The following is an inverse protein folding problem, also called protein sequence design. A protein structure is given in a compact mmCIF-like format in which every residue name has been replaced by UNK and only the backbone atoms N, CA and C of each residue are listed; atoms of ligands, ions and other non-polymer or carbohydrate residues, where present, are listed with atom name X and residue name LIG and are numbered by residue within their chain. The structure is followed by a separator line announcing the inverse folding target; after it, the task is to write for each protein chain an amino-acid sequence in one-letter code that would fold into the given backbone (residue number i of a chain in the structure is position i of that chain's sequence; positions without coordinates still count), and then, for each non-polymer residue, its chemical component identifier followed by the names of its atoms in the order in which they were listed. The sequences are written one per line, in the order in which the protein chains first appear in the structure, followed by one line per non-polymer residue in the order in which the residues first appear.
data_IF_456970152499
#
_entry.id   IF_456970152499
#
_cell.length_a   1.000
_cell.length_b   1.000
_cell.length_c   1.000
_cell.angle_alpha   90.00
_cell.angle_beta   90.00
_cell.angle_gamma   90.00
#
_symmetry.space_group_name_H-M   'P 1'
#
loop_
_entity.id
_entity.type
_entity.pdbx_description
1 polymer ?
#
# COMPACT_ATOMS: atom_id res chain seq x y z
N UNK A 1 17.15 47.85 -32.11
CA UNK A 1 16.24 48.26 -31.28
C UNK A 1 15.18 46.76 -31.61
N UNK A 2 15.06 45.99 -30.98
CA UNK A 2 15.45 44.20 -30.91
C UNK A 2 13.84 43.83 -30.25
N UNK A 3 13.23 43.76 -30.60
CA UNK A 3 11.66 43.56 -29.93
C UNK A 3 11.59 41.52 -29.52
N UNK A 4 11.74 41.88 -28.42
CA UNK A 4 11.84 39.96 -27.58
C UNK A 4 10.39 40.03 -27.41
N UNK A 5 10.29 38.90 -28.11
CA UNK A 5 8.82 38.28 -28.11
C UNK A 5 9.01 37.02 -27.06
N UNK A 6 7.43 37.52 -25.56
CA UNK A 6 7.22 36.34 -24.89
C UNK A 6 7.20 35.06 -25.54
N UNK A 7 8.31 34.08 -24.58
CA UNK A 7 7.55 32.46 -24.95
C UNK A 7 6.36 31.67 -23.80
N UNK A 8 5.99 31.99 -24.74
CA UNK A 8 4.67 31.36 -23.98
C UNK A 8 4.98 29.78 -23.39
N UNK A 9 4.92 29.18 -22.48
CA UNK A 9 5.36 28.33 -21.84
C UNK A 9 3.93 27.13 -22.13
N UNK A 10 3.67 26.71 -22.76
CA UNK A 10 2.49 25.62 -23.49
C UNK A 10 2.75 24.49 -21.74
N UNK A 11 1.75 23.95 -21.22
CA UNK A 11 2.21 22.72 -19.96
C UNK A 11 2.16 21.69 -20.67
N UNK A 12 3.62 21.19 -20.38
CA UNK A 12 3.81 19.36 -20.83
C UNK A 12 2.58 18.96 -20.70
N UNK A 13 2.39 18.23 -21.75
CA UNK A 13 1.18 17.50 -22.13
C UNK A 13 1.12 16.12 -20.69
N UNK A 14 2.03 15.72 -19.45
CA UNK A 14 2.30 15.07 -18.45
C UNK A 14 1.28 15.72 -17.35
N UNK A 15 1.87 17.51 -17.73
CA UNK A 15 0.92 18.18 -15.85
C UNK A 15 -0.39 18.66 -16.73
N UNK A 16 -0.94 18.00 -17.72
CA UNK A 16 -2.08 18.31 -17.71
C UNK A 16 -3.05 16.92 -17.99
N UNK A 17 -2.48 16.21 -18.01
CA UNK A 17 -2.98 14.53 -17.58
C UNK A 17 -3.39 14.51 -16.08
N UNK A 18 -2.19 14.69 -15.41
CA UNK A 18 -2.38 14.73 -14.12
C UNK A 18 -3.11 15.88 -13.24
N UNK A 19 -3.40 16.83 -13.90
CA UNK A 19 -4.40 17.84 -13.38
C UNK A 19 -5.77 17.31 -13.90
N UNK A 20 -6.29 16.63 -14.85
CA UNK A 20 -7.44 16.35 -15.34
C UNK A 20 -7.68 14.84 -14.35
N UNK A 21 -6.88 14.06 -14.09
CA UNK A 21 -7.06 12.87 -13.17
C UNK A 21 -7.53 13.92 -11.70
N UNK A 22 -6.42 14.31 -11.39
CA UNK A 22 -7.23 15.31 -10.54
C UNK A 22 -8.26 16.15 -10.47
N UNK A 23 -8.64 16.69 -10.98
CA UNK A 23 -9.78 17.38 -11.29
C UNK A 23 -10.94 16.64 -11.12
N UNK A 24 -11.10 15.42 -11.91
CA UNK A 24 -11.99 14.05 -12.06
C UNK A 24 -12.50 13.46 -10.79
N UNK A 25 -11.26 13.41 -9.53
CA UNK A 25 -11.34 12.79 -8.14
C UNK A 25 -12.04 14.01 -6.87
N UNK A 26 -11.50 15.37 -7.77
CA UNK A 26 -11.85 16.52 -6.82
C UNK A 26 -13.41 16.74 -7.10
N UNK A 27 -13.81 16.73 -7.89
CA UNK A 27 -15.06 16.94 -9.06
C UNK A 27 -16.07 15.35 -8.16
N UNK A 28 -15.68 14.30 -8.09
CA UNK A 28 -15.87 13.06 -7.74
C UNK A 28 -16.32 13.50 -6.15
N UNK A 29 -15.18 13.58 -5.22
CA UNK A 29 -15.64 13.98 -3.81
C UNK A 29 -16.74 14.92 -3.63
N UNK A 30 -16.16 15.96 -4.30
CA UNK A 30 -17.50 17.19 -4.18
C UNK A 30 -18.97 17.12 -4.49
N UNK A 31 -19.30 16.21 -5.49
CA UNK A 31 -20.67 15.91 -5.69
C UNK A 31 -20.55 14.38 -4.82
N UNK A 32 -20.28 13.85 -4.00
CA UNK A 32 -19.91 12.84 -2.65
C UNK A 32 -20.39 13.65 -1.61
N UNK A 33 -19.69 14.49 -1.45
CA UNK A 33 -19.64 15.90 -0.09
C UNK A 33 -20.79 16.56 -0.29
N UNK A 34 -21.58 16.90 -1.10
CA UNK A 34 -22.73 17.55 -1.39
C UNK A 34 -24.23 16.90 -1.60
N UNK A 35 -24.02 15.41 -1.91
CA UNK A 35 -25.16 14.19 -1.70
C UNK A 35 -25.35 13.74 -0.14
N UNK A 36 -24.54 13.46 0.53
CA UNK A 36 -24.50 12.91 1.52
C UNK A 36 -24.92 14.27 2.99
N UNK A 37 -25.17 16.01 2.44
CA UNK A 37 -25.69 16.90 3.36
C UNK A 37 -27.31 17.26 3.64
N UNK A 38 -27.76 16.65 2.28
CA UNK A 38 -29.23 17.15 1.85
C UNK A 38 -30.22 15.74 1.70
N UNK A 39 -30.73 14.57 2.10
CA UNK A 39 -31.23 13.65 1.55
C UNK A 39 -32.64 13.14 2.56
N UNK A 40 -34.02 13.22 2.19
CA UNK A 40 -34.31 12.04 2.67
C UNK A 40 -34.28 10.59 2.25
N UNK A 41 -35.18 10.11 2.91
CA UNK A 41 -34.53 8.20 2.64
C UNK A 41 -35.76 8.10 1.95
N UNK A 42 -34.93 7.44 0.73
CA UNK A 42 -36.02 6.67 -0.39
C UNK A 42 -36.28 5.27 0.27
N UNK A 43 -37.36 5.12 -0.74
CA UNK A 43 -38.34 3.57 -0.16
C UNK A 43 -37.56 2.68 -0.85
N UNK A 44 -37.27 1.47 -0.57
CA UNK A 44 -36.96 0.17 -1.00
C UNK A 44 -37.53 0.08 -2.75
N UNK A 45 -38.85 -0.02 -2.43
CA UNK A 45 -39.55 0.03 -3.93
C UNK A 45 -39.10 1.18 -5.04
N UNK A 46 -38.24 2.02 -4.88
CA UNK A 46 -37.81 2.54 -6.01
C UNK A 46 -35.90 2.22 -5.96
N UNK A 47 -35.43 2.23 -5.18
CA UNK A 47 -34.04 0.97 -5.38
C UNK A 47 -34.30 -0.19 -6.58
N UNK A 48 -35.12 -0.93 -5.86
CA UNK A 48 -35.92 -2.23 -6.51
C UNK A 48 -36.22 -1.67 -7.98
N UNK A 49 -36.70 -0.99 -8.49
CA UNK A 49 -37.43 0.06 -9.97
C UNK A 49 -35.68 0.74 -10.60
N UNK A 50 -34.98 0.66 -9.68
CA UNK A 50 -33.86 1.00 -10.77
C UNK A 50 -32.92 0.23 -10.96
N UNK A 51 -32.68 -0.47 -9.89
CA UNK A 51 -32.17 -1.73 -10.30
C UNK A 51 -32.19 -3.04 -11.39
N UNK A 52 -33.78 -3.03 -11.26
CA UNK A 52 -34.38 -3.91 -12.93
C UNK A 52 -34.10 -3.08 -14.17
N UNK A 53 -33.48 -1.75 -14.23
CA UNK A 53 -33.38 -1.31 -15.32
C UNK A 53 -31.72 -1.17 -15.70
N UNK A 54 -31.29 -1.72 -14.46
CA UNK A 54 -29.97 -2.09 -14.94
C UNK A 54 -29.59 -3.78 -15.77
N UNK A 55 -29.10 -3.50 -16.61
CA UNK A 55 -28.34 -5.28 -17.45
C UNK A 55 -27.79 -5.78 -16.41
N UNK A 56 -27.91 -6.76 -15.64
CA UNK A 56 -26.80 -7.68 -15.13
C UNK A 56 -26.38 -8.60 -15.62
N UNK A 57 -24.85 -8.56 -16.55
CA UNK A 57 -24.33 -9.16 -17.43
C UNK A 57 -22.76 -9.50 -17.32
N UNK A 58 -22.33 -10.05 -17.42
CA UNK A 58 -20.58 -10.12 -17.42
C UNK A 58 -19.88 -8.94 -18.43
N UNK A 59 -20.70 -8.54 -19.38
CA UNK A 59 -20.35 -7.21 -20.32
C UNK A 59 -21.03 -6.15 -19.46
N UNK A 60 -21.37 -6.16 -19.19
CA UNK A 60 -22.11 -4.89 -18.20
C UNK A 60 -21.54 -4.48 -16.84
N UNK A 61 -21.71 -5.44 -15.73
CA UNK A 61 -21.31 -5.52 -14.36
C UNK A 61 -20.47 -6.23 -14.59
N UNK A 62 -19.79 -6.84 -15.20
CA UNK A 62 -18.56 -8.18 -15.25
C UNK A 62 -18.84 -9.30 -14.18
N UNK A 63 -19.38 -8.51 -12.68
CA UNK A 63 -20.46 -9.58 -11.45
C UNK A 63 -21.76 -9.79 -12.35
N UNK A 64 -22.37 -10.81 -11.92
CA UNK A 64 -23.72 -11.26 -11.83
C UNK A 64 -24.47 -11.51 -10.73
N UNK A 65 -23.26 -11.75 -9.56
CA UNK A 65 -23.75 -12.21 -8.18
C UNK A 65 -22.49 -12.01 -6.97
N UNK A 66 -22.72 -11.92 -5.93
CA UNK A 66 -24.04 -11.89 -5.39
C UNK A 66 -24.68 -10.39 -5.14
N UNK A 67 -26.41 -10.91 -5.26
CA UNK A 67 -27.34 -9.79 -5.38
C UNK A 67 -27.36 -9.21 -3.92
N UNK A 68 -27.89 -7.50 -3.87
CA UNK A 68 -27.80 -7.03 -2.80
C UNK A 68 -29.28 -6.99 -2.43
N UNK A 69 -30.06 -7.12 -1.07
CA UNK A 69 -31.68 -6.64 -1.08
C UNK A 69 -32.50 -6.16 -2.29
N UNK A 70 -31.98 -5.19 -2.45
CA UNK A 70 -32.47 -4.04 -3.58
C UNK A 70 -32.04 -4.37 -4.76
N UNK A 71 -31.61 -5.86 -5.66
CA UNK A 71 -31.28 -6.63 -6.52
C UNK A 71 -30.29 -5.66 -7.56
N UNK A 72 -29.33 -4.87 -6.90
CA UNK A 72 -27.83 -5.11 -7.33
C UNK A 72 -26.93 -5.73 -7.05
N UNK A 73 -25.79 -5.52 -8.21
CA UNK A 73 -24.88 -6.40 -7.88
C UNK A 73 -23.71 -5.94 -6.49
N UNK A 74 -23.65 -6.91 -5.67
CA UNK A 74 -22.84 -6.82 -4.62
C UNK A 74 -21.19 -7.09 -5.27
N UNK A 75 -20.60 -5.47 -5.65
CA UNK A 75 -19.28 -6.04 -5.97
C UNK A 75 -18.47 -5.80 -5.02
N UNK A 76 -18.18 -5.55 -3.82
CA UNK A 76 -17.20 -6.15 -2.66
C UNK A 76 -17.16 -7.15 -2.57
N UNK A 77 -18.44 -7.86 -2.26
CA UNK A 77 -18.64 -9.35 -1.80
C UNK A 77 -18.12 -9.96 -2.76
N UNK A 78 -18.30 -9.83 -3.92
CA UNK A 78 -18.05 -10.85 -5.72
C UNK A 78 -16.28 -10.56 -5.71
N UNK A 79 -15.83 -9.78 -5.77
CA UNK A 79 -14.81 -8.86 -5.77
C UNK A 79 -13.82 -9.77 -4.90
N UNK A 80 -13.79 -9.88 -3.56
CA UNK A 80 -12.77 -10.33 -2.51
C UNK A 80 -13.15 -12.08 -2.28
N UNK A 81 -14.01 -12.44 -2.62
CA UNK A 81 -14.33 -13.97 -2.67
C UNK A 81 -13.82 -14.41 -4.18
N UNK A 82 -14.01 -13.69 -5.32
CA UNK A 82 -12.88 -14.25 -6.16
C UNK A 82 -11.65 -14.00 -5.91
N UNK A 83 -11.18 -13.27 -5.10
CA UNK A 83 -9.71 -12.80 -4.91
C UNK A 83 -9.06 -13.77 -3.61
N UNK A 84 -10.04 -14.14 -2.93
CA UNK A 84 -9.42 -14.93 -1.45
C UNK A 84 -9.45 -16.79 -1.69
N UNK A 85 -9.78 -16.89 -3.32
CA UNK A 85 -9.53 -18.31 -3.92
C UNK A 85 -8.25 -18.80 -3.60
N UNK A 86 -7.80 -20.01 -2.64
CA UNK A 86 -7.11 -20.58 -2.56
C UNK A 86 -5.88 -19.88 -1.65
N UNK A 87 -6.84 -18.83 -0.87
CA UNK A 87 -5.87 -18.22 0.22
C UNK A 87 -6.09 -18.68 1.55
N UNK A 88 -4.97 -19.34 2.58
CA UNK A 88 -5.30 -19.57 3.80
C UNK A 88 -4.07 -18.87 4.29
N UNK A 89 -4.38 -19.18 6.14
CA UNK A 89 -3.82 -18.38 7.16
C UNK A 89 -2.21 -18.96 6.84
N UNK A 90 -1.78 -20.15 6.22
CA UNK A 90 -0.70 -20.66 6.45
C UNK A 90 0.10 -20.18 4.79
N UNK A 91 -0.71 -20.02 3.59
CA UNK A 91 0.28 -19.25 3.02
C UNK A 91 -0.17 -17.34 2.26
N UNK A 92 -0.32 -16.90 3.19
CA UNK A 92 -0.90 -15.27 3.52
C UNK A 92 -0.11 -14.95 4.17
N UNK A 93 1.01 -13.83 3.69
CA UNK A 93 1.74 -13.11 4.77
C UNK A 93 1.12 -12.20 5.68
N UNK A 94 0.33 -11.66 5.27
CA UNK A 94 -0.84 -10.56 5.81
C UNK A 94 -1.18 -10.80 7.37
N UNK A 95 -1.21 -12.18 7.49
CA UNK A 95 -1.30 -12.43 8.59
C UNK A 95 0.27 -12.18 10.11
N UNK A 96 1.14 -12.62 9.59
CA UNK A 96 2.56 -11.82 10.14
C UNK A 96 2.51 -10.70 9.97
N UNK A 97 2.18 -10.06 9.03
CA UNK A 97 2.56 -8.36 8.63
C UNK A 97 1.66 -7.38 9.43
N UNK A 98 0.35 -8.01 9.37
CA UNK A 98 -0.69 -7.04 10.17
C UNK A 98 -0.47 -6.96 11.55
N UNK A 99 -0.60 -8.57 12.21
CA UNK A 99 -0.08 -8.80 13.70
C UNK A 99 1.42 -8.09 14.04
N UNK A 100 2.38 -7.90 13.11
CA UNK A 100 3.69 -7.22 13.26
C UNK A 100 3.40 -6.22 13.45
N UNK A 101 2.56 -4.99 12.87
CA UNK A 101 1.97 -3.56 12.96
C UNK A 101 1.01 -3.91 14.02
N UNK A 102 0.28 -4.68 14.67
CA UNK A 102 -0.15 -4.47 16.09
C UNK A 102 -1.64 -4.18 15.30
N UNK A 103 -2.00 -4.72 14.35
CA UNK A 103 -3.70 -4.44 13.77
C UNK A 103 -3.56 -2.89 13.46
N UNK A 104 -2.96 -1.65 13.16
CA UNK A 104 -2.75 -0.79 13.50
C UNK A 104 -2.23 -0.17 12.14
N UNK A 105 -3.01 1.21 11.81
CA UNK A 105 -2.59 1.97 10.51
C UNK A 105 -1.40 3.01 11.06
N UNK A 106 -1.01 3.69 9.88
CA UNK A 106 0.78 4.33 10.42
C UNK A 106 0.21 5.67 11.22
N UNK A 107 -1.21 5.97 11.22
CA UNK A 107 -1.52 6.86 12.19
C UNK A 107 -1.77 6.38 13.66
N UNK A 108 -1.71 5.12 13.80
CA UNK A 108 -2.10 4.20 15.31
C UNK A 108 -3.60 4.03 14.99
N UNK A 109 -4.42 4.49 13.93
CA UNK A 109 -5.97 3.92 14.44
C UNK A 109 -6.38 2.22 14.17
N UNK A 110 -6.94 1.61 14.84
CA UNK A 110 -7.39 0.21 14.55
C UNK A 110 -7.57 -0.27 13.12
N UNK A 111 -7.04 -1.06 12.58
CA UNK A 111 -7.84 -1.74 10.74
C UNK A 111 -8.53 -2.66 11.72
N UNK A 112 -9.94 -2.09 12.06
CA UNK A 112 -10.59 -2.94 12.46
C UNK A 112 -11.27 -4.32 11.51
N UNK A 113 -12.17 -3.83 10.49
CA UNK A 113 -12.20 -4.77 8.81
C UNK A 113 -11.06 -5.77 8.88
N UNK A 114 -9.71 -5.53 8.61
CA UNK A 114 -9.06 -6.16 8.43
C UNK A 114 -8.57 -7.40 9.42
N UNK A 115 -8.14 -6.88 11.00
CA UNK A 115 -8.43 -7.81 11.86
C UNK A 115 -9.50 -8.77 12.20
N UNK A 116 -10.82 -8.15 11.83
CA UNK A 116 -11.94 -9.11 11.92
C UNK A 116 -11.31 -9.89 10.62
N UNK A 117 -10.75 -9.94 9.65
CA UNK A 117 -10.90 -11.03 8.65
C UNK A 117 -9.74 -11.79 9.12
N UNK A 118 -8.48 -11.37 9.42
CA UNK A 118 -7.44 -11.93 9.98
C UNK A 118 -7.52 -12.79 11.30
N UNK A 119 -8.87 -12.30 11.98
CA UNK A 119 -8.79 -12.86 13.17
C UNK A 119 -7.66 -12.35 14.29
N UNK A 120 -7.08 -11.36 14.24
CA UNK A 120 -6.00 -10.48 15.24
C UNK A 120 -6.93 -10.09 15.96
N UNK A 121 -6.47 -9.67 17.14
CA UNK A 121 -6.60 -9.00 18.27
C UNK A 121 -5.74 -7.92 18.05
N UNK A 122 -6.10 -6.41 17.99
CA UNK A 122 -5.22 -5.07 17.91
C UNK A 122 -4.55 -5.32 18.98
N UNK A 123 -2.97 -4.85 19.10
CA UNK A 123 -2.12 -4.74 20.32
C UNK A 123 -2.84 -3.18 21.04
N UNK A 124 -2.42 -2.71 22.04
CA UNK A 124 -2.41 -2.09 22.95
C UNK A 124 -1.82 -0.16 22.45
N UNK A 125 -2.40 0.56 22.09
CA UNK A 125 -1.48 1.79 21.71
C UNK A 125 -0.22 1.88 22.57
N UNK A 126 0.45 1.25 23.44
CA UNK A 126 1.28 1.55 24.32
C UNK A 126 2.15 0.16 24.11
N UNK A 127 1.52 -0.85 23.35
CA UNK A 127 2.16 -2.12 22.70
C UNK A 127 3.42 -2.17 22.03
N UNK A 128 4.45 -3.30 22.23
CA UNK A 128 5.43 -3.23 20.95
C UNK A 128 4.79 -3.89 19.65
N UNK A 129 4.60 -3.03 18.71
CA UNK A 129 4.85 -3.78 17.05
C UNK A 129 5.33 -2.61 16.31
N UNK A 130 5.67 -3.33 15.35
CA UNK A 130 6.22 -2.04 14.08
C UNK A 130 5.28 -0.74 13.85
N UNK A 131 6.45 0.54 14.66
CA UNK A 131 6.25 1.97 13.69
C UNK A 131 6.73 2.15 12.93
N UNK A 132 6.21 3.03 11.89
CA UNK A 132 7.00 3.90 11.00
C UNK A 132 8.36 4.92 11.55
N UNK A 133 8.87 5.73 10.99
CA UNK A 133 10.00 6.49 11.65
C UNK A 133 9.10 7.39 12.12
N UNK A 134 8.01 7.96 11.72
CA UNK A 134 7.12 9.37 12.02
C UNK A 134 6.34 8.52 13.14
N UNK A 135 5.85 7.62 13.08
CA UNK A 135 5.06 6.89 14.24
C UNK A 135 5.78 7.04 15.55
N UNK A 136 7.24 6.48 15.31
CA UNK A 136 8.07 6.14 16.51
C UNK A 136 8.49 7.15 16.93
N UNK A 137 8.58 8.46 16.18
CA UNK A 137 9.05 9.86 16.60
C UNK A 137 8.37 10.22 17.37
N UNK A 138 6.70 10.56 16.96
CA UNK A 138 5.63 11.36 17.44
C UNK A 138 5.04 10.24 18.87
N UNK A 139 4.94 9.18 19.11
CA UNK A 139 4.66 8.05 20.00
C UNK A 139 5.42 7.70 21.22
N UNK A 140 6.80 7.38 20.41
CA UNK A 140 7.94 6.59 21.65
C UNK A 140 8.61 7.38 21.75
N UNK A 141 9.75 8.61 20.86
CA UNK A 141 10.87 9.31 20.92
C UNK A 141 10.54 10.69 21.44
N UNK A 142 8.82 11.46 21.60
CA UNK A 142 8.95 12.64 21.80
C UNK A 142 9.41 13.60 20.76
N UNK A 143 9.40 13.23 19.26
CA UNK A 143 10.08 14.11 18.65
C UNK A 143 9.06 15.07 18.36
N UNK A 144 9.80 16.75 18.03
CA UNK A 144 8.72 17.45 17.43
C UNK A 144 8.97 17.86 16.23
N UNK A 145 8.42 18.53 15.51
CA UNK A 145 8.42 18.24 13.97
C UNK A 145 9.57 18.99 13.12
N UNK A 146 10.41 19.35 13.74
CA UNK A 146 11.37 19.71 12.94
C UNK A 146 12.92 18.64 13.31
N UNK A 147 12.59 17.88 14.14
CA UNK A 147 13.52 16.60 14.99
C UNK A 147 13.01 15.29 13.69
N UNK A 148 11.62 15.48 13.44
CA UNK A 148 10.75 14.58 12.37
C UNK A 148 11.63 14.93 11.32
N UNK A 149 11.61 16.16 10.50
CA UNK A 149 11.80 16.49 9.40
C UNK A 149 13.48 16.56 8.88
N UNK A 150 13.93 16.82 10.16
CA UNK A 150 15.86 16.10 10.08
C UNK A 150 16.40 14.93 9.71
N UNK A 151 15.30 13.97 10.78
CA UNK A 151 15.17 12.60 10.87
C UNK A 151 15.30 11.73 9.38
N UNK A 152 14.54 12.58 8.44
CA UNK A 152 14.40 11.81 7.35
C UNK A 152 15.24 12.00 6.07
N UNK A 153 16.17 13.14 6.52
CA UNK A 153 17.19 13.69 6.28
C UNK A 153 18.52 12.53 6.23
N UNK A 154 18.20 12.22 7.64
CA UNK A 154 19.44 10.87 7.78
C UNK A 154 19.30 9.61 7.49
N UNK A 155 17.32 9.18 7.26
CA UNK A 155 17.32 7.99 6.83
C UNK A 155 17.31 8.17 5.49
N UNK A 156 17.17 8.65 4.89
CA UNK A 156 17.37 8.89 2.99
C UNK A 156 19.06 8.76 3.23
N UNK A 157 19.57 9.40 3.83
CA UNK A 157 21.46 9.12 3.73
C UNK A 157 21.71 8.08 4.34
N UNK A 158 21.16 7.26 5.43
CA UNK A 158 21.33 5.79 6.12
C UNK A 158 20.59 4.80 4.25
N UNK A 159 20.45 5.15 3.74
CA UNK A 159 19.58 4.22 2.69
C UNK A 159 20.75 4.07 1.35
N UNK A 160 21.82 5.08 1.68
CA UNK A 160 22.35 5.29 0.25
C UNK A 160 23.53 4.65 0.43
N UNK A 161 24.33 4.37 1.31
CA UNK A 161 25.94 4.17 1.95
C UNK A 161 25.76 3.32 3.57
N UNK A 162 27.26 2.35 3.42
CA UNK A 162 27.00 1.78 5.14
C UNK A 162 27.73 2.59 5.52
N UNK A 163 27.09 2.72 6.72
CA UNK A 163 26.98 3.46 8.09
C UNK A 163 27.17 2.94 9.22
N UNK A 164 27.60 3.54 10.72
CA UNK A 164 27.66 2.98 11.56
C UNK A 164 26.59 3.73 12.76
N UNK A 165 26.32 3.46 13.91
CA UNK A 165 25.33 3.73 14.84
C UNK A 165 25.71 5.17 15.41
N UNK A 166 26.80 5.22 14.80
CA UNK A 166 27.71 6.57 15.78
C UNK A 166 26.99 8.16 14.93
N UNK A 167 26.71 7.71 13.41
CA UNK A 167 26.61 8.44 12.31
C UNK A 167 25.08 8.42 12.21
N UNK A 168 24.16 7.87 12.85
CA UNK A 168 22.95 8.36 12.31
C UNK A 168 22.03 7.55 13.46
N UNK A 169 22.03 8.16 14.82
CA UNK A 169 21.89 7.59 16.28
C UNK A 169 19.98 7.41 16.36
N UNK A 170 19.80 7.92 16.11
CA UNK A 170 18.16 8.21 15.51
C UNK A 170 17.64 6.92 15.15
N UNK A 171 18.36 6.75 13.62
CA UNK A 171 17.93 5.65 13.10
C UNK A 171 18.07 4.40 13.80
N UNK A 172 19.48 4.46 14.19
CA UNK A 172 19.59 2.83 14.86
C UNK A 172 18.68 2.86 16.44
N UNK A 173 18.23 3.62 16.63
CA UNK A 173 17.26 3.81 17.72
C UNK A 173 15.71 3.52 17.58
N UNK A 174 15.58 3.54 15.86
CA UNK A 174 14.00 3.15 15.91
C UNK A 174 14.57 2.18 14.89
N UNK A 175 15.56 1.78 14.24
CA UNK A 175 15.80 0.02 14.17
C UNK A 175 15.70 -0.90 14.86
N UNK A 176 16.48 -0.45 16.53
CA UNK A 176 16.63 -1.37 17.17
C UNK A 176 14.69 -0.90 18.23
N UNK A 177 13.80 -0.43 18.23
CA UNK A 177 12.72 -0.73 18.75
C UNK A 177 12.06 -1.29 17.84
N UNK A 178 11.87 -1.89 16.52
CA UNK A 178 11.50 -2.73 15.52
C UNK A 178 11.89 -3.79 15.36
N UNK A 179 13.11 -4.12 15.87
CA UNK A 179 13.71 -5.35 15.58
C UNK A 179 13.32 -6.21 15.76
N UNK A 180 11.80 -6.65 16.95
CA UNK A 180 11.27 -8.25 17.18
C UNK A 180 9.98 -7.81 16.33
N UNK A 181 9.48 -6.88 15.81
CA UNK A 181 8.35 -7.31 15.15
C UNK A 181 9.00 -6.91 13.59
N UNK A 182 9.85 -6.60 13.04
CA UNK A 182 10.56 -7.03 11.60
C UNK A 182 10.81 -8.05 11.36
N UNK A 183 11.72 -9.20 12.80
CA UNK A 183 11.79 -10.65 12.65
C UNK A 183 10.27 -11.19 12.42
N UNK A 184 9.50 -10.88 12.84
CA UNK A 184 7.79 -11.49 12.22
C UNK A 184 7.67 -11.21 10.88
N UNK A 185 8.10 -9.93 10.31
CA UNK A 185 7.83 -9.39 8.72
C UNK A 185 8.50 -10.66 8.15
N UNK A 186 9.66 -10.44 8.32
CA UNK A 186 11.04 -11.28 7.60
C UNK A 186 9.89 -12.64 7.56
N UNK A 187 9.54 -13.18 8.44
CA UNK A 187 9.58 -14.55 8.45
C UNK A 187 7.79 -15.09 7.72
N UNK A 188 7.23 -13.74 7.39
CA UNK A 188 6.13 -13.86 6.86
C UNK A 188 6.47 -13.50 5.62
N UNK A 189 7.42 -12.98 4.64
CA UNK A 189 7.53 -12.41 3.44
C UNK A 189 8.07 -14.25 2.46
N UNK A 190 8.14 -15.03 3.51
CA UNK A 190 8.55 -16.65 2.46
C UNK A 190 6.89 -16.89 2.26
N UNK A 191 6.28 -16.45 2.71
CA UNK A 191 4.80 -16.92 2.13
C UNK A 191 4.65 -16.59 0.56
N UNK A 192 3.68 -17.25 0.11
CA UNK A 192 3.53 -16.70 -1.51
C UNK A 192 2.33 -16.00 -1.64
N UNK A 193 1.22 -15.64 -0.74
CA UNK A 193 0.75 -14.79 -0.86
C UNK A 193 0.62 -13.05 -0.05
N UNK A 194 0.25 -12.08 -0.43
CA UNK A 194 -0.31 -11.24 0.77
C UNK A 194 -2.26 -11.03 0.36
N UNK A 195 -2.82 -11.16 0.76
CA UNK A 195 -3.87 -10.81 1.04
C UNK A 195 -5.09 -10.50 2.35
N UNK A 196 -5.59 -9.02 2.06
CA UNK A 196 -6.59 -8.49 3.08
C UNK A 196 -7.96 -8.19 2.90
N UNK A 197 -9.10 -8.79 3.27
CA UNK A 197 -10.68 -8.45 2.93
C UNK A 197 -10.81 -7.17 3.80
N UNK A 198 -11.07 -5.89 2.96
CA UNK A 198 -11.43 -4.22 3.82
C UNK A 198 -12.82 -4.25 3.71
N UNK A 199 -13.39 -3.84 3.88
CA UNK A 199 -15.12 -3.27 3.88
C UNK A 199 -14.86 -1.73 3.82
N UNK A 200 -15.96 -1.68 2.76
CA UNK A 200 -16.01 0.14 2.59
C UNK A 200 -17.34 0.70 3.40
N UNK A 201 -17.84 -0.25 4.36
CA UNK A 201 -18.96 0.03 5.46
C UNK A 201 -19.84 0.61 4.38
N UNK A 202 -20.83 -0.03 3.32
CA UNK A 202 -21.39 0.32 2.40
C UNK A 202 -21.30 2.11 1.07
N UNK A 203 -20.24 2.30 1.70
CA UNK A 203 -19.61 3.63 1.01
C UNK A 203 -18.97 3.00 -0.91
N UNK A 204 -19.26 2.17 -0.91
CA UNK A 204 -18.78 1.35 -2.42
C UNK A 204 -17.28 1.05 -2.09
N UNK A 205 -16.95 0.48 -3.32
CA UNK A 205 -15.37 0.04 -3.25
C UNK A 205 -14.60 1.67 -3.24
N UNK A 206 -15.15 2.32 -3.81
CA UNK A 206 -14.29 3.70 -3.70
C UNK A 206 -13.72 4.50 -2.17
N UNK A 207 -14.31 3.91 -1.61
CA UNK A 207 -13.97 4.67 0.17
C UNK A 207 -13.27 3.21 0.72
N UNK A 208 -13.09 2.16 -0.02
CA UNK A 208 -11.91 1.82 0.73
C UNK A 208 -10.75 1.72 0.96
N UNK A 209 -10.27 1.64 2.33
CA UNK A 209 -8.87 2.95 2.42
C UNK A 209 -7.61 1.39 2.48
N UNK A 210 -6.37 1.99 2.22
CA UNK A 210 -5.32 0.92 2.03
C UNK A 210 -3.89 1.41 3.11
N UNK A 211 -4.62 1.45 3.97
CA UNK A 211 -3.77 2.59 5.36
C UNK A 211 -2.25 1.47 5.30
N UNK A 212 -2.57 0.22 5.65
CA UNK A 212 -1.71 -0.72 5.99
C UNK A 212 -0.84 -0.54 4.29
N UNK A 213 -0.42 -0.34 3.50
CA UNK A 213 0.08 0.04 2.57
C UNK A 213 1.19 1.06 3.07
N UNK A 214 0.85 2.40 3.69
CA UNK A 214 1.95 3.01 3.87
C UNK A 214 2.74 2.56 4.93
N UNK A 215 2.50 1.80 5.73
CA UNK A 215 3.38 1.14 6.37
C UNK A 215 4.44 0.00 6.22
N UNK A 216 3.76 -0.74 4.76
CA UNK A 216 4.71 -1.99 3.97
C UNK A 216 5.59 -0.47 3.51
N UNK A 217 5.42 0.38 2.65
CA UNK A 217 6.53 1.20 2.50
C UNK A 217 7.37 1.50 3.58
N UNK A 218 7.20 1.75 4.69
CA UNK A 218 7.96 2.01 6.14
C UNK A 218 9.12 0.73 6.31
N UNK A 219 8.50 -0.06 6.29
CA UNK A 219 8.89 -1.65 6.43
C UNK A 219 10.22 -1.95 5.20
N UNK A 220 9.71 -1.59 4.02
CA UNK A 220 11.24 -1.49 2.91
C UNK A 220 12.22 -0.41 3.49
N UNK A 221 11.60 0.96 3.98
CA UNK A 221 12.80 1.49 4.14
C UNK A 221 13.84 1.16 5.33
N UNK A 222 12.91 0.74 6.47
CA UNK A 222 13.33 -0.13 7.81
C UNK A 222 14.53 -1.01 6.86
N UNK A 223 14.19 -1.91 6.41
CA UNK A 223 15.06 -3.09 5.34
C UNK A 223 16.40 -2.53 4.60
N UNK A 224 16.09 -1.37 4.23
CA UNK A 224 17.23 -1.08 3.26
C UNK A 224 18.16 -0.06 4.41
N UNK A 225 17.64 0.34 5.22
CA UNK A 225 18.67 1.33 6.21
C UNK A 225 19.35 0.44 7.45
N UNK A 226 18.95 -1.01 7.40
CA UNK A 226 19.88 -1.86 8.07
C UNK A 226 20.47 -2.73 7.74
N UNK A 227 20.14 -3.09 6.26
CA UNK A 227 20.94 -3.00 5.12
C UNK A 227 22.38 -2.60 4.96
N UNK A 228 22.43 -1.38 5.13
CA UNK A 228 23.09 -0.19 5.08
C UNK A 228 24.12 -0.35 5.95
N UNK A 229 23.46 -0.63 7.51
CA UNK A 229 24.37 -0.47 8.82
C UNK A 229 25.00 -2.00 9.16
N UNK A 230 24.52 -2.92 8.54
CA UNK A 230 25.26 -4.49 8.06
C UNK A 230 25.85 -4.43 7.28
N UNK A 231 26.03 -3.62 6.14
CA UNK A 231 27.23 -3.32 5.71
C UNK A 231 28.53 -2.13 6.00
N UNK A 232 27.86 -1.24 6.91
CA UNK A 232 28.85 -0.93 7.65
C UNK A 232 29.72 -1.61 9.06
N UNK A 233 29.21 -2.46 9.09
CA UNK A 233 29.55 -3.75 10.00
C UNK A 233 30.35 -4.73 9.27
N UNK A 234 30.29 -4.89 8.22
CA UNK A 234 30.93 -6.26 7.63
C UNK A 234 30.08 -7.13 6.92
N UNK A 235 29.54 -7.30 7.42
CA UNK A 235 28.17 -8.19 7.52
C UNK A 235 27.21 -8.54 6.11
N UNK A 236 28.20 -8.37 5.22
CA UNK A 236 27.74 -8.03 3.73
C UNK A 236 26.44 -9.10 3.59
N UNK A 237 26.51 -10.50 4.13
CA UNK A 237 25.22 -11.57 3.64
C UNK A 237 23.71 -11.45 5.01
N UNK A 238 24.39 -11.25 6.34
CA UNK A 238 22.72 -10.46 6.70
C UNK A 238 22.30 -8.86 6.04
N UNK A 239 23.52 -8.02 5.33
CA UNK A 239 22.83 -7.08 4.39
C UNK A 239 21.66 -7.50 3.26
N UNK A 240 22.91 -8.63 2.59
CA UNK A 240 22.02 -9.24 1.33
C UNK A 240 20.35 -9.97 1.72
N UNK A 241 20.59 -10.20 2.75
CA UNK A 241 19.15 -10.91 3.59
C UNK A 241 18.34 -9.64 3.09
N UNK A 242 18.25 -8.67 4.21
CA UNK A 242 17.22 -7.86 4.11
C UNK A 242 17.04 -7.12 2.69
N UNK A 243 17.92 -7.15 1.90
CA UNK A 243 17.39 -6.90 0.70
C UNK A 243 16.62 -7.57 -0.22
N UNK A 244 16.80 -8.77 0.36
CA UNK A 244 16.40 -9.96 -0.87
C UNK A 244 14.76 -10.03 -0.14
N UNK A 245 15.00 -9.82 1.06
CA UNK A 245 13.43 -9.35 1.84
C UNK A 245 12.33 -7.89 1.36
N UNK A 246 12.96 -6.92 0.73
CA UNK A 246 12.20 -5.53 0.15
C UNK A 246 12.16 -6.54 -1.27
N UNK A 247 12.72 -6.77 -2.09
CA UNK A 247 12.12 -7.66 -3.18
C UNK A 247 11.09 -8.73 -3.20
N UNK A 248 10.97 -9.70 -2.00
CA UNK A 248 9.81 -10.62 -1.39
C UNK A 248 8.57 -9.22 -1.26
N UNK A 249 8.99 -8.22 -0.72
CA UNK A 249 7.63 -7.66 0.00
C UNK A 249 7.27 -6.54 -1.29
N UNK A 250 8.53 -6.03 -2.25
CA UNK A 250 7.75 -5.43 -3.33
C UNK A 250 6.93 -6.60 -4.23
N UNK A 251 7.34 -7.74 -4.61
CA UNK A 251 6.91 -8.84 -5.16
C UNK A 251 5.17 -9.56 -4.91
N UNK A 252 5.43 -9.26 -3.50
CA UNK A 252 4.07 -9.84 -2.91
C UNK A 252 3.28 -8.63 -2.84
N UNK A 253 3.11 -7.14 -2.68
CA UNK A 253 2.24 -6.36 -3.14
C UNK A 253 2.41 -5.69 -4.29
N UNK A 254 2.63 -5.94 -5.37
CA UNK A 254 2.73 -6.14 -6.55
C UNK A 254 1.48 -6.87 -7.28
N UNK A 255 1.09 -7.83 -6.46
CA UNK A 255 0.05 -9.21 -6.66
C UNK A 255 -1.27 -8.59 -6.45
N UNK A 256 -1.26 -7.38 -5.38
CA UNK A 256 -2.76 -7.09 -4.54
C UNK A 256 -3.65 -6.24 -5.58
N UNK A 257 -4.90 -6.22 -5.09
CA UNK A 257 -5.62 -6.02 -6.85
C UNK A 257 -5.52 -4.47 -7.09
N UNK A 258 -5.80 -3.63 -5.72
CA UNK A 258 -5.56 -2.07 -5.85
C UNK A 258 -4.28 -1.70 -6.62
N UNK A 259 -4.66 -0.64 -7.70
CA UNK A 259 -3.62 -0.32 -8.98
C UNK A 259 -2.74 0.80 -7.79
N UNK A 260 -3.04 1.14 -6.80
CA UNK A 260 -2.48 2.14 -5.63
C UNK A 260 -1.20 1.09 -5.25
N UNK A 261 -1.83 -0.02 -4.82
CA UNK A 261 -0.98 -1.25 -3.95
C UNK A 261 0.11 -1.53 -4.82
N UNK A 262 -0.55 -2.08 -6.20
CA UNK A 262 0.48 -2.27 -7.22
C UNK A 262 1.89 -1.11 -6.96
N UNK A 263 0.96 0.21 -7.91
CA UNK A 263 2.27 0.82 -7.81
C UNK A 263 3.18 1.25 -6.81
N UNK A 264 3.05 0.87 -5.31
CA UNK A 264 3.70 0.60 -3.91
C UNK A 264 4.54 -0.01 -4.20
N UNK A 265 4.13 -1.86 -4.34
CA UNK A 265 4.88 -2.66 -5.31
C UNK A 265 6.00 -2.71 -5.88
N UNK A 266 5.75 -2.12 -6.68
CA UNK A 266 6.89 -1.35 -7.67
C UNK A 266 7.59 -0.63 -7.47
N UNK A 267 7.54 0.28 -6.67
CA UNK A 267 8.34 1.88 -5.50
C UNK A 267 9.01 0.88 -4.71
N UNK A 268 8.59 -0.36 -4.21
CA UNK A 268 9.55 -1.21 -3.33
C UNK A 268 10.50 -1.78 -4.16
N UNK A 269 10.26 -2.48 -5.11
CA UNK A 269 10.84 -2.81 -6.06
C UNK A 269 12.21 -1.75 -6.03
N UNK A 270 12.18 -0.55 -6.86
CA UNK A 270 12.67 0.09 -6.86
C UNK A 270 13.61 0.44 -5.37
N UNK A 271 13.31 0.47 -4.65
CA UNK A 271 13.96 0.65 -3.19
C UNK A 271 15.52 -0.34 -3.39
N UNK A 272 14.44 -1.85 -3.57
CA UNK A 272 15.59 -3.01 -3.46
C UNK A 272 16.51 -2.89 -4.45
N UNK A 273 16.57 -2.18 -5.67
CA UNK A 273 17.10 -2.38 -6.67
C UNK A 273 18.31 -1.06 -6.56
N UNK A 274 17.87 -0.06 -5.57
CA UNK A 274 18.74 1.06 -5.48
C UNK A 274 19.88 0.39 -4.12
N UNK A 275 18.82 -0.49 -3.28
CA UNK A 275 19.86 -1.25 -2.12
C UNK A 275 20.99 -1.95 -2.62
N UNK A 276 20.87 -2.99 -3.64
CA UNK A 276 21.32 -3.63 -4.60
C UNK A 276 22.60 -3.15 -5.12
N UNK A 277 22.40 -1.93 -5.32
CA UNK A 277 23.56 -1.12 -6.10
C UNK A 277 23.75 -0.52 -4.96
N UNK A 278 23.68 -0.18 -3.60
CA UNK A 278 24.82 0.78 -2.53
C UNK A 278 25.53 -0.81 -2.14
N UNK A 279 24.84 -1.99 -1.78
CA UNK A 279 25.50 -3.05 -1.67
C UNK A 279 26.44 -3.43 -2.35
N UNK A 280 26.56 -3.90 -3.70
CA UNK A 280 27.54 -3.61 -4.51
C UNK A 280 28.96 -3.17 -4.39
N UNK A 281 28.82 -1.60 -4.38
CA UNK A 281 29.54 -0.82 -4.28
C UNK A 281 30.31 -0.82 -2.54
N UNK A 282 29.47 -1.77 -1.60
CA UNK A 282 30.20 -1.63 -0.33
C UNK A 282 30.76 -2.80 -0.53
N UNK A 283 31.08 -4.17 -1.29
CA UNK A 283 31.60 -5.34 -1.36
C UNK A 283 33.06 -5.27 -1.43
N UNK A 284 33.83 -5.74 -0.91
CA UNK A 284 35.16 -6.17 -0.86
C UNK A 284 35.50 -6.53 -2.44
N UNK A 285 36.82 -6.28 -3.05
CA UNK A 285 37.06 -6.83 -4.26
C UNK A 285 37.21 -8.22 -4.36
N UNK A 286 37.36 -9.01 -3.46
CA UNK A 286 37.59 -9.74 -3.78
C UNK A 286 35.71 -11.58 -3.01
N UNK A 287 34.62 -10.43 -3.21
CA UNK A 287 33.67 -11.07 -2.85
C UNK A 287 33.34 -12.15 -3.72
N UNK A 288 32.78 -13.23 -3.21
CA UNK A 288 32.10 -14.29 -4.03
C UNK A 288 30.87 -14.59 -3.94
N UNK A 289 30.25 -15.24 -4.70
CA UNK A 289 28.98 -15.63 -4.37
C UNK A 289 27.96 -14.34 -4.86
N UNK A 290 28.37 -13.38 -6.29
CA UNK A 290 27.91 -12.84 -7.05
C UNK A 290 26.42 -13.49 -7.83
N UNK A 291 26.37 -14.65 -8.19
CA UNK A 291 26.04 -15.31 -9.24
C UNK A 291 24.75 -16.08 -8.43
N UNK A 292 25.02 -16.22 -7.20
CA UNK A 292 24.25 -17.17 -6.21
C UNK A 292 23.12 -15.79 -5.67
N UNK A 293 23.37 -14.83 -5.42
CA UNK A 293 22.79 -13.77 -5.18
C UNK A 293 21.86 -13.11 -6.17
N UNK A 294 22.02 -13.35 -7.68
CA UNK A 294 21.13 -13.22 -8.34
C UNK A 294 20.53 -14.32 -9.04
N UNK A 295 21.20 -15.56 -8.76
CA UNK A 295 19.63 -16.49 -8.75
C UNK A 295 18.48 -16.45 -7.55
N UNK A 296 18.96 -16.03 -6.90
CA UNK A 296 18.07 -15.82 -5.58
C UNK A 296 17.11 -14.72 -5.91
N UNK A 297 17.63 -13.91 -6.63
CA UNK A 297 16.49 -12.80 -7.09
C UNK A 297 15.52 -13.42 -8.62
N UNK A 298 15.87 -13.99 -9.14
CA UNK A 298 16.28 -14.92 -11.01
C UNK A 298 14.56 -15.74 -10.04
N UNK A 299 14.63 -16.09 -8.90
CA UNK A 299 13.69 -17.22 -8.62
C UNK A 299 12.71 -16.65 -7.84
N UNK A 300 12.76 -15.54 -7.52
CA UNK A 300 11.25 -14.57 -7.06
C UNK A 300 10.17 -15.07 -7.83
N UNK A 301 8.85 -14.59 -7.72
CA UNK A 301 7.85 -14.57 -8.50
C UNK A 301 8.14 -12.88 -9.48
N UNK A 302 7.44 -13.01 -10.41
CA UNK A 302 8.12 -11.69 -11.31
C UNK A 302 6.64 -11.06 -10.80
N UNK A 303 7.35 -9.61 -10.73
CA UNK A 303 6.44 -8.66 -10.10
C UNK A 303 5.13 -8.84 -11.19
N UNK A 304 4.16 -8.53 -10.36
CA UNK A 304 2.92 -8.34 -11.63
C UNK A 304 2.91 -7.16 -12.53
N UNK A 305 2.26 -7.39 -13.11
CA UNK A 305 1.67 -6.24 -14.44
C UNK A 305 0.68 -5.57 -13.83
N UNK A 306 1.07 -4.29 -13.61
CA UNK A 306 0.15 -2.79 -13.29
C UNK A 306 -0.99 -3.19 -14.52
N UNK A 307 -0.91 -3.58 -15.44
CA UNK A 307 -2.17 -3.71 -16.51
C UNK A 307 -3.28 -4.59 -15.41
N UNK A 308 -3.16 -5.60 -14.98
CA UNK A 308 -3.79 -6.55 -13.90
C UNK A 308 -4.98 -5.10 -12.73
N UNK A 309 -4.56 -4.33 -12.47
CA UNK A 309 -4.98 -3.59 -11.60
C UNK A 309 -5.89 -2.86 -12.38
N UNK A 310 -5.70 -2.76 -13.71
CA UNK A 310 -6.97 -1.87 -14.63
C UNK A 310 -8.53 -2.52 -14.40
N UNK A 311 -8.43 -4.08 -14.39
CA UNK A 311 -9.92 -4.58 -14.03
C UNK A 311 -10.30 -4.20 -12.29
N UNK A 312 -9.39 -3.92 -11.43
CA UNK A 312 -9.89 -3.69 -10.41
C UNK A 312 -10.77 -2.08 -10.62
N UNK A 313 -9.61 -1.34 -10.71
CA UNK A 313 -10.45 0.45 -11.30
C UNK A 313 -11.44 0.01 -12.09
N UNK A 314 -11.61 -1.13 -13.18
CA UNK A 314 -12.84 -0.48 -13.83
C UNK A 314 -13.92 -1.57 -12.87
N UNK A 315 -13.99 -2.26 -11.91
CA UNK A 315 -15.12 -2.69 -11.13
C UNK A 315 -15.24 -1.53 -9.81
N UNK A 316 -14.41 -1.34 -10.02
CA UNK A 316 -14.18 0.22 -9.05
C UNK A 316 -15.39 1.41 -9.46
N UNK A 317 -15.00 1.99 -10.34
CA UNK A 317 -15.71 2.51 -11.43
C UNK A 317 -17.19 2.16 -11.96
N UNK A 318 -17.20 0.70 -12.10
CA UNK A 318 -19.05 0.72 -12.30
C UNK A 318 -19.50 0.65 -10.90
N UNK A 319 -18.95 0.11 -9.60
CA UNK A 319 -20.18 0.28 -8.59
C UNK A 319 -19.73 1.83 -8.34
N UNK A 320 -19.21 2.38 -8.16
CA UNK A 320 -19.19 3.80 -7.96
C UNK A 320 -20.64 4.87 -8.54
N UNK A 321 -20.65 4.27 -9.83
CA UNK A 321 -21.81 4.69 -11.14
C UNK A 321 -22.81 4.38 -10.16
N UNK A 322 -22.84 3.07 -9.91
CA UNK A 322 -24.56 2.07 -9.48
C UNK A 322 -24.86 3.08 -8.21
N UNK A 323 -23.45 3.39 -7.13
CA UNK A 323 -23.75 3.89 -5.74
C UNK A 323 -23.95 5.39 -6.39
N UNK A 324 -23.53 6.39 -6.63
CA UNK A 324 -24.14 7.73 -7.31
C UNK A 324 -25.22 7.64 -7.97
N UNK A 325 -26.00 6.45 -8.37
CA UNK A 325 -27.59 6.32 -9.40
C UNK A 325 -28.21 6.04 -8.36
N UNK A 326 -27.82 5.40 -7.07
CA UNK A 326 -28.58 5.30 -5.76
C UNK A 326 -28.53 6.20 -4.93
N UNK A 327 -27.60 6.88 -4.76
CA UNK A 327 -27.63 8.05 -4.25
C UNK A 327 -28.49 9.71 -4.54
N UNK A 328 -28.30 9.09 -6.28
CA UNK A 328 -29.09 10.45 -6.84
C UNK A 328 -30.58 10.40 -6.70
N UNK A 329 -31.11 9.45 -6.55
CA UNK A 329 -32.62 9.00 -6.42
C UNK A 329 -33.11 9.19 -5.16
N UNK A 330 -31.79 9.43 -3.87
CA UNK A 330 -31.87 9.71 -2.55
C UNK A 330 -32.59 11.33 -2.67
N UNK A 331 -32.46 12.11 -3.56
CA UNK A 331 -32.35 14.10 -3.71
C UNK A 331 -33.70 14.56 -4.74
N UNK A 332 -34.46 13.28 -5.39
CA UNK A 332 -35.57 13.59 -5.93
C UNK A 332 -36.91 12.71 -5.11
#
# INVERSE_FOLDING_TARGET
MTLDTPHSTQPSRKRMRIAIVGLGVTIGLLIYAGLNYFGPSISSGTLNQLASRIPISPETTIYTSPIDEHGFVNFNEAFYDEMEEGISPENNAAYGIVRAFGGRGDSGFVMKDVCEFLRIEPADENGHFFRSLTGYGEQVADWDSAEISSVYDDQDAAMTKPWSEGEYPRIAQWLEANASSMELIKESLKKPHYFVRRDSEGDGMVAILVDDIMQVRSVARYLNADAMRKCGEGDFEAAWKDILAIYRLGHLISHCPFLVERLVGHAIDGIASHATVAWLNALPDNYEGLSDKRDEIDRLPPLDSIKHGIRCERIIAIDSVISTLKLSLIHI
#
